data_IF_908851435645
#
_entry.id   IF_908851435645
#
_cell.length_a   1.000
_cell.length_b   1.000
_cell.length_c   1.000
_cell.angle_alpha   90.00
_cell.angle_beta   90.00
_cell.angle_gamma   90.00
#
_symmetry.space_group_name_H-M   'P 1'
#
loop_
_entity.id
_entity.type
_entity.pdbx_description
1 polymer ?
#
# COMPACT_ATOMS: atom_id res chain seq x y z
N UNK A 1 -40.23 11.15 14.87
CA UNK A 1 -41.59 11.73 13.42
C UNK A 1 -40.83 11.49 12.20
N UNK A 2 -39.46 11.86 11.88
CA UNK A 2 -38.58 11.87 11.01
C UNK A 2 -38.63 10.38 10.13
N UNK A 3 -38.63 9.60 10.47
CA UNK A 3 -38.97 8.30 9.77
C UNK A 3 -39.84 7.92 9.50
N UNK A 4 -41.20 8.18 9.78
CA UNK A 4 -42.57 8.18 9.00
C UNK A 4 -42.31 8.49 7.86
N UNK A 5 -41.94 10.01 7.51
CA UNK A 5 -42.08 11.08 6.33
C UNK A 5 -41.28 10.27 5.37
N UNK A 6 -39.67 9.67 5.63
CA UNK A 6 -38.97 9.09 5.08
C UNK A 6 -39.42 7.74 4.35
N UNK A 7 -40.31 7.03 4.87
CA UNK A 7 -41.41 5.62 4.51
C UNK A 7 -42.14 5.76 3.71
N UNK A 8 -43.05 6.94 4.31
CA UNK A 8 -44.12 7.54 3.32
C UNK A 8 -44.05 8.12 2.04
N UNK A 9 -42.49 8.84 1.89
CA UNK A 9 -42.18 9.16 0.40
C UNK A 9 -41.46 8.55 -0.61
N UNK A 10 -40.75 7.46 0.09
CA UNK A 10 -40.48 6.39 -0.41
C UNK A 10 -41.60 5.39 -1.27
N UNK A 11 -42.55 5.03 -0.30
CA UNK A 11 -43.79 4.28 -0.73
C UNK A 11 -44.59 4.94 -1.90
N UNK A 12 -44.36 6.13 -1.84
CA UNK A 12 -45.02 7.13 -2.68
C UNK A 12 -44.68 7.40 -4.42
N UNK A 13 -43.23 7.34 -4.28
CA UNK A 13 -42.29 7.55 -5.49
C UNK A 13 -42.62 5.96 -5.75
N UNK A 14 -42.52 4.74 -5.27
CA UNK A 14 -42.27 3.45 -6.20
C UNK A 14 -43.46 3.17 -6.64
N UNK A 15 -44.60 3.62 -5.93
CA UNK A 15 -46.25 4.17 -6.80
C UNK A 15 -46.52 4.55 -8.13
N UNK A 16 -45.46 5.85 -8.06
CA UNK A 16 -45.73 6.72 -9.06
C UNK A 16 -44.95 6.34 -10.31
N UNK A 17 -43.49 5.77 -9.97
CA UNK A 17 -42.64 4.80 -11.07
C UNK A 17 -43.78 3.86 -11.62
N UNK A 18 -44.28 2.88 -10.63
CA UNK A 18 -44.79 2.06 -11.12
C UNK A 18 -46.07 2.42 -12.39
N UNK A 19 -46.60 3.61 -11.56
CA UNK A 19 -48.05 3.99 -13.17
C UNK A 19 -47.48 3.99 -14.19
N UNK A 20 -46.47 5.24 -14.31
CA UNK A 20 -45.87 5.63 -15.37
C UNK A 20 -45.40 5.14 -16.34
N UNK A 21 -44.46 3.96 -15.43
CA UNK A 21 -43.76 2.71 -16.97
C UNK A 21 -44.29 1.86 -16.67
N UNK A 22 -45.03 1.24 -17.34
CA UNK A 22 -45.24 -0.21 -17.47
C UNK A 22 -44.31 -1.01 -17.08
N UNK A 23 -43.96 -2.35 -16.79
CA UNK A 23 -43.68 -3.53 -16.69
C UNK A 23 -41.90 -3.89 -17.67
N UNK A 24 -41.55 -2.84 -18.61
CA UNK A 24 -40.34 -2.88 -19.63
C UNK A 24 -39.49 -2.32 -19.03
N UNK A 25 -39.46 -1.23 -18.00
CA UNK A 25 -38.16 -0.89 -17.93
C UNK A 25 -37.19 0.10 -16.86
N UNK A 26 -37.67 -1.39 -16.00
CA UNK A 26 -37.04 -1.37 -14.39
C UNK A 26 -35.65 -1.49 -13.98
N UNK A 27 -35.27 -2.11 -14.89
CA UNK A 27 -33.48 -2.52 -14.81
C UNK A 27 -32.60 -0.87 -15.12
N UNK A 28 -32.96 -0.04 -15.61
CA UNK A 28 -32.29 1.55 -16.00
C UNK A 28 -32.38 2.40 -15.07
N UNK A 29 -33.46 2.05 -14.24
CA UNK A 29 -34.03 3.00 -13.21
C UNK A 29 -33.01 3.06 -12.17
N UNK A 30 -33.21 1.55 -12.20
CA UNK A 30 -32.41 1.06 -10.40
C UNK A 30 -30.96 1.31 -10.66
N UNK A 31 -29.82 1.32 -11.49
CA UNK A 31 -29.19 1.58 -11.66
C UNK A 31 -28.57 3.46 -11.60
N UNK A 32 -29.26 4.41 -11.60
CA UNK A 32 -29.67 5.49 -11.50
C UNK A 32 -29.68 6.12 -10.07
N UNK A 33 -30.40 5.82 -9.33
CA UNK A 33 -30.65 6.09 -7.89
C UNK A 33 -29.77 4.81 -7.28
N UNK A 34 -29.35 4.43 -7.47
CA UNK A 34 -27.54 3.86 -6.70
C UNK A 34 -26.64 4.17 -6.81
N UNK A 35 -26.12 4.69 -8.06
CA UNK A 35 -25.19 6.10 -8.52
C UNK A 35 -25.57 7.20 -7.83
N UNK A 36 -26.96 7.98 -7.36
CA UNK A 36 -27.02 9.16 -6.69
C UNK A 36 -26.56 8.87 -5.41
N UNK A 37 -27.38 7.87 -4.83
CA UNK A 37 -27.26 7.60 -3.37
C UNK A 37 -25.64 7.00 -2.60
N UNK A 38 -24.99 6.72 -3.96
CA UNK A 38 -22.99 6.53 -3.85
C UNK A 38 -22.55 7.55 -3.90
N UNK A 39 -23.18 8.86 -4.94
CA UNK A 39 -22.57 10.42 -4.85
C UNK A 39 -22.99 11.15 -3.73
N UNK A 40 -24.36 10.97 -3.25
CA UNK A 40 -24.61 11.48 -2.14
C UNK A 40 -23.86 11.53 -0.80
N UNK A 41 -23.57 10.06 -0.60
CA UNK A 41 -22.97 9.38 0.50
C UNK A 41 -21.30 10.47 0.65
N UNK A 42 -21.16 9.83 -0.60
CA UNK A 42 -19.45 10.60 -0.37
C UNK A 42 -19.42 12.55 -0.41
N UNK A 43 -20.31 12.71 -0.71
CA UNK A 43 -20.43 14.25 0.12
C UNK A 43 -20.78 14.85 1.27
N UNK A 44 -22.01 13.55 2.05
CA UNK A 44 -21.67 13.71 3.34
C UNK A 44 -20.23 13.43 4.50
N UNK A 45 -19.67 12.46 3.45
CA UNK A 45 -18.66 12.33 4.35
C UNK A 45 -17.39 13.05 4.52
N UNK A 46 -17.65 14.39 3.24
CA UNK A 46 -16.30 15.00 2.78
C UNK A 46 -16.25 16.10 3.24
N UNK A 47 -17.46 16.75 4.10
CA UNK A 47 -17.79 18.26 4.98
C UNK A 47 -17.60 18.37 6.38
N UNK A 48 -17.23 16.90 7.12
CA UNK A 48 -16.94 17.06 8.81
C UNK A 48 -15.19 17.46 9.35
N UNK A 49 -14.80 17.83 8.09
CA UNK A 49 -13.39 18.37 8.60
C UNK A 49 -13.84 19.83 9.36
N UNK A 50 -13.93 20.31 10.18
CA UNK A 50 -13.82 21.49 11.04
C UNK A 50 -12.36 21.94 11.50
N UNK A 51 -11.64 22.87 11.00
CA UNK A 51 -10.43 23.48 11.12
C UNK A 51 -10.82 23.64 12.62
N UNK A 52 -10.10 22.78 13.91
CA UNK A 52 -9.88 23.24 14.81
C UNK A 52 -8.37 24.19 14.98
N UNK A 53 -9.04 25.52 14.87
CA UNK A 53 -7.72 26.80 15.33
C UNK A 53 -7.94 26.76 16.93
N UNK A 54 -7.22 26.01 17.98
CA UNK A 54 -6.46 26.30 18.97
C UNK A 54 -5.72 24.92 19.65
N UNK A 55 -4.43 25.66 19.66
CA UNK A 55 -4.09 25.76 20.23
C UNK A 55 -1.87 26.46 20.30
N UNK A 56 -1.92 27.48 20.02
CA UNK A 56 -0.33 27.54 19.76
C UNK A 56 -0.13 28.30 21.55
N UNK A 57 0.47 27.01 21.88
CA UNK A 57 1.59 27.11 22.92
C UNK A 57 2.35 25.06 23.20
N UNK A 58 3.29 25.43 22.02
CA UNK A 58 3.98 24.04 22.11
C UNK A 58 5.49 24.84 21.54
N UNK A 59 6.39 24.76 22.16
CA UNK A 59 7.63 25.55 21.57
C UNK A 59 7.80 24.38 20.41
N UNK A 60 8.26 24.66 19.62
CA UNK A 60 9.20 23.73 18.53
C UNK A 60 9.85 22.75 19.16
N UNK A 61 9.22 21.87 19.40
CA UNK A 61 10.36 20.58 19.70
C UNK A 61 11.21 20.71 18.19
N UNK A 62 12.25 21.43 17.83
CA UNK A 62 13.35 21.21 17.55
C UNK A 62 13.36 19.56 16.57
N UNK A 63 12.98 19.78 15.28
CA UNK A 63 12.66 18.09 14.55
C UNK A 63 13.96 17.32 14.61
N UNK A 64 15.27 18.38 14.56
CA UNK A 64 16.98 18.26 14.76
C UNK A 64 17.02 17.66 15.48
N UNK A 65 16.39 17.66 16.96
CA UNK A 65 16.78 17.51 18.28
C UNK A 65 16.37 15.87 18.33
N UNK A 66 15.29 15.59 18.27
CA UNK A 66 14.08 14.31 17.98
C UNK A 66 14.87 13.34 17.18
N UNK A 67 15.70 14.08 16.30
CA UNK A 67 16.58 12.44 15.13
C UNK A 67 18.32 12.44 15.70
N UNK A 68 18.56 13.09 16.78
CA UNK A 68 19.86 13.49 16.86
C UNK A 68 20.34 11.79 18.38
N UNK A 69 19.10 12.19 18.77
CA UNK A 69 19.51 10.88 19.87
C UNK A 69 18.01 9.60 19.84
N UNK A 70 17.99 9.16 18.47
CA UNK A 70 17.87 8.31 17.92
C UNK A 70 18.88 7.35 18.37
N UNK A 71 19.48 6.58 18.63
CA UNK A 71 20.11 5.58 18.68
C UNK A 71 20.28 4.76 17.02
N UNK A 72 20.89 4.66 16.08
CA UNK A 72 21.42 4.09 14.93
C UNK A 72 22.07 2.90 15.31
N UNK A 73 21.86 2.22 16.76
CA UNK A 73 22.28 0.86 16.91
C UNK A 73 21.05 -0.51 16.57
N UNK A 74 20.88 -0.40 14.80
CA UNK A 74 20.42 -1.46 14.52
C UNK A 74 19.53 -2.07 15.19
N UNK A 75 18.35 -1.55 15.18
CA UNK A 75 16.91 -2.43 14.82
C UNK A 75 17.92 -3.77 14.36
N UNK A 76 18.44 -5.05 14.78
CA UNK A 76 18.76 -6.28 14.17
C UNK A 76 17.32 -7.28 14.07
N UNK A 77 16.47 -6.48 13.15
CA UNK A 77 15.39 -6.82 12.72
C UNK A 77 16.04 -8.52 12.20
N UNK A 78 15.02 -9.34 13.18
CA UNK A 78 15.27 -10.78 13.20
C UNK A 78 15.21 -11.15 11.41
N UNK A 79 15.84 -11.79 10.34
CA UNK A 79 16.18 -11.44 9.16
C UNK A 79 15.55 -12.59 8.41
N UNK A 80 14.25 -12.48 8.72
CA UNK A 80 13.43 -13.45 7.91
C UNK A 80 12.23 -12.30 7.20
N UNK A 81 12.32 -11.14 7.08
CA UNK A 81 11.44 -10.43 6.27
C UNK A 81 12.35 -9.37 5.73
N UNK A 82 11.96 -9.32 3.75
CA UNK A 82 12.48 -8.22 3.42
C UNK A 82 12.04 -6.83 3.56
N UNK A 83 13.18 -6.19 4.24
CA UNK A 83 13.30 -4.57 4.33
C UNK A 83 12.44 -3.76 3.50
N UNK A 84 12.39 -4.22 1.93
CA UNK A 84 11.73 -3.86 0.97
C UNK A 84 10.15 -3.58 1.01
N UNK A 85 9.83 -5.20 0.51
CA UNK A 85 8.64 -5.64 0.80
C UNK A 85 7.73 -6.24 1.47
N UNK A 86 8.48 -6.48 3.04
CA UNK A 86 8.12 -7.12 4.04
C UNK A 86 7.53 -8.71 4.00
N UNK A 87 7.74 -9.03 2.81
CA UNK A 87 7.82 -10.47 2.29
C UNK A 87 8.85 -11.45 2.99
N UNK A 88 8.70 -12.50 2.95
CA UNK A 88 9.72 -14.11 4.07
C UNK A 88 10.06 -14.50 2.78
N UNK A 89 10.53 -14.05 1.55
CA UNK A 89 11.24 -14.70 0.72
C UNK A 89 12.93 -14.33 0.68
N UNK A 90 13.43 -14.69 1.59
CA UNK A 90 14.30 -13.97 1.57
C UNK A 90 15.60 -15.17 1.57
N UNK A 91 16.43 -15.00 0.48
CA UNK A 91 17.16 -16.23 -0.05
C UNK A 91 19.13 -16.07 0.61
N UNK A 92 19.81 -16.87 0.90
CA UNK A 92 21.12 -17.05 0.13
C UNK A 92 20.97 -17.41 -1.14
N UNK A 93 21.55 -16.62 -2.56
CA UNK A 93 22.06 -17.20 -3.16
C UNK A 93 23.04 -17.45 -4.05
N UNK A 94 23.33 -17.95 -5.21
CA UNK A 94 24.60 -18.11 -5.93
C UNK A 94 24.00 -17.29 -7.59
N UNK A 95 25.13 -16.45 -7.58
CA UNK A 95 24.99 -15.69 -8.98
C UNK A 95 26.15 -16.00 -9.97
N UNK A 96 26.02 -17.26 -11.34
CA UNK A 96 26.90 -17.28 -12.10
C UNK A 96 27.92 -16.32 -12.26
N UNK A 97 29.31 -16.23 -12.31
CA UNK A 97 30.22 -15.44 -12.80
C UNK A 97 30.26 -14.27 -11.49
N UNK A 98 29.42 -14.15 -10.53
CA UNK A 98 29.88 -13.25 -9.40
C UNK A 98 30.00 -14.25 -8.12
N UNK A 99 31.18 -13.22 -7.61
CA UNK A 99 32.22 -13.51 -6.51
C UNK A 99 31.11 -13.69 -5.54
N UNK A 100 31.23 -15.32 -4.36
CA UNK A 100 30.45 -14.99 -3.48
C UNK A 100 29.15 -15.48 -3.19
N UNK A 101 28.51 -15.03 -2.00
CA UNK A 101 26.74 -15.55 -2.35
C UNK A 101 26.26 -14.10 -1.76
N UNK A 102 24.77 -14.18 -2.47
CA UNK A 102 24.56 -12.94 -2.03
C UNK A 102 22.97 -13.42 -1.57
N UNK A 103 22.68 -11.84 -0.64
CA UNK A 103 21.54 -12.63 0.22
C UNK A 103 20.42 -11.92 -0.96
N UNK A 104 18.95 -12.42 -1.41
CA UNK A 104 18.00 -11.58 -2.26
C UNK A 104 16.64 -12.24 -2.20
N UNK A 105 15.95 -11.04 -2.37
CA UNK A 105 14.69 -11.50 -1.84
C UNK A 105 13.74 -11.63 -3.43
N UNK A 106 13.09 -13.04 -3.61
CA UNK A 106 12.77 -13.12 -4.42
C UNK A 106 11.20 -13.09 -5.21
N UNK A 107 10.76 -11.92 -4.18
CA UNK A 107 8.88 -11.30 -4.22
C UNK A 107 9.58 -9.72 -5.01
N UNK A 108 10.52 -9.19 -4.56
CA UNK A 108 10.80 -7.34 -4.99
C UNK A 108 12.14 -7.49 -6.03
N UNK A 109 13.06 -8.64 -5.79
CA UNK A 109 14.21 -8.76 -6.94
C UNK A 109 15.37 -7.69 -6.53
N UNK A 110 14.99 -7.44 -5.23
CA UNK A 110 16.02 -7.10 -4.56
C UNK A 110 17.64 -7.85 -4.01
N UNK A 111 18.81 -7.84 -4.20
CA UNK A 111 20.21 -8.28 -3.91
C UNK A 111 20.88 -6.96 -2.69
N UNK A 112 21.33 -7.97 -1.92
CA UNK A 112 22.41 -7.47 -1.14
C UNK A 112 23.52 -8.39 -1.17
N UNK A 113 24.92 -8.02 -1.57
CA UNK A 113 25.78 -8.48 -1.79
C UNK A 113 26.60 -9.28 -0.64
N UNK A 114 27.60 -10.14 -0.64
CA UNK A 114 28.09 -10.81 -0.02
C UNK A 114 28.88 -9.89 1.50
N UNK A 115 28.26 -10.72 2.70
CA UNK A 115 28.40 -10.32 3.69
C UNK A 115 27.75 -8.98 4.15
N UNK A 116 26.81 -8.19 3.49
CA UNK A 116 26.17 -6.91 3.68
C UNK A 116 24.79 -7.48 4.41
N UNK A 117 24.36 -6.54 5.15
CA UNK A 117 23.61 -6.78 6.32
C UNK A 117 22.35 -6.34 5.42
N UNK A 118 20.65 -7.35 5.52
CA UNK A 118 20.17 -6.80 4.91
C UNK A 118 18.99 -5.69 5.53
N UNK A 119 19.54 -4.59 5.16
CA UNK A 119 19.25 -3.29 5.56
C UNK A 119 18.43 -2.41 4.53
N UNK A 120 17.37 -1.70 4.83
CA UNK A 120 16.50 -0.64 3.90
C UNK A 120 17.35 0.22 3.44
N UNK A 121 17.72 0.28 2.08
CA UNK A 121 18.75 1.40 1.35
C UNK A 121 19.96 0.48 0.86
N UNK A 122 20.03 -0.10 1.52
CA UNK A 122 21.64 -1.06 0.77
C UNK A 122 21.62 -2.04 -0.18
N UNK A 123 20.41 -2.70 -0.64
CA UNK A 123 19.88 -3.49 -1.64
C UNK A 123 20.23 -2.77 -2.72
N UNK A 124 20.62 -3.46 -3.89
CA UNK A 124 20.12 -3.06 -5.61
C UNK A 124 19.19 -4.28 -5.94
N UNK A 125 18.05 -3.38 -6.52
CA UNK A 125 17.41 -4.46 -7.71
C UNK A 125 18.17 -5.10 -8.32
N UNK A 126 17.86 -6.32 -8.92
CA UNK A 126 18.90 -7.88 -9.68
C UNK A 126 19.53 -6.77 -11.08
N UNK A 127 18.41 -6.67 -11.60
CA UNK A 127 19.18 -6.06 -13.21
C UNK A 127 19.95 -4.35 -12.93
N UNK A 128 20.10 -3.94 -11.65
CA UNK A 128 20.95 -2.77 -11.87
C UNK A 128 22.11 -3.32 -10.66
N UNK A 129 21.93 -4.36 -10.19
CA UNK A 129 22.78 -5.37 -9.26
C UNK A 129 24.18 -6.09 -10.14
N UNK A 130 23.52 -6.55 -11.44
CA UNK A 130 24.27 -7.32 -12.39
C UNK A 130 24.48 -6.48 -13.23
N UNK A 131 24.29 -4.85 -13.86
CA UNK A 131 24.49 -4.02 -14.92
C UNK A 131 25.74 -3.16 -14.39
N UNK A 132 25.63 -2.93 -12.80
CA UNK A 132 26.82 -2.49 -11.95
C UNK A 132 28.19 -2.72 -12.27
N UNK A 133 27.60 -4.35 -12.56
CA UNK A 133 29.14 -5.48 -13.27
C UNK A 133 29.52 -6.09 -14.32
N UNK A 134 28.85 -5.06 -15.34
CA UNK A 134 29.13 -5.25 -16.78
C UNK A 134 28.62 -6.42 -17.48
N UNK A 135 27.28 -6.43 -16.71
CA UNK A 135 26.59 -7.96 -17.07
C UNK A 135 25.35 -7.59 -17.18
N UNK A 136 24.44 -8.90 -18.27
CA UNK A 136 23.04 -8.89 -18.72
C UNK A 136 22.77 -9.39 -17.41
N UNK A 137 21.28 -9.32 -16.51
CA UNK A 137 20.47 -9.90 -16.00
C UNK A 137 20.46 -11.31 -16.50
N UNK A 138 20.32 -12.53 -16.06
CA UNK A 138 20.16 -13.88 -16.14
C UNK A 138 19.81 -14.34 -15.05
N UNK A 139 18.30 -14.20 -14.85
CA UNK A 139 18.03 -15.21 -13.81
C UNK A 139 17.69 -16.53 -13.53
N UNK A 140 18.62 -17.19 -15.04
CA UNK A 140 18.80 -18.73 -15.10
C UNK A 140 20.20 -18.86 -14.48
N UNK A 141 20.86 -18.21 -14.57
CA UNK A 141 22.02 -18.24 -13.64
C UNK A 141 22.50 -17.68 -11.90
N UNK A 142 20.81 -17.56 -11.65
CA UNK A 142 20.58 -17.70 -10.14
C UNK A 142 20.06 -18.61 -9.85
N UNK A 143 21.30 -19.30 -8.52
CA UNK A 143 20.56 -20.49 -7.82
C UNK A 143 20.41 -20.47 -6.18
N UNK A 144 19.20 -20.73 -5.95
CA UNK A 144 19.03 -21.12 -4.35
C UNK A 144 19.85 -21.63 -3.53
N UNK A 145 20.39 -21.16 -2.53
CA UNK A 145 20.89 -21.78 -1.50
C UNK A 145 20.06 -22.54 -0.08
N UNK A 146 20.39 -21.69 0.76
CA UNK A 146 19.33 -21.67 1.75
C UNK A 146 18.37 -20.00 1.94
N UNK A 147 17.31 -20.51 2.13
CA UNK A 147 16.17 -19.77 2.70
C UNK A 147 16.48 -19.09 3.98
N UNK A 148 16.17 -18.06 4.56
CA UNK A 148 16.94 -16.89 5.36
C UNK A 148 15.27 -17.07 6.61
#
# INVERSE_FOLDING_TARGET
MALAVHACLAALYLCIVGLVWGRGAAIEAFLLVGVLSLLTGLIATGLNNKPVLERADQPARNVDDALRNVPIHAVTMHVKQCPYCGQTALWRAAVEGVAGEVVMCFECDTVWADGAATVYGEGLEFERFMSARGRAPDWQAVREIKRL
#
